data_IF_126080986418
#
_entry.id   IF_126080986418
#
_cell.length_a   1.000
_cell.length_b   1.000
_cell.length_c   1.000
_cell.angle_alpha   90.00
_cell.angle_beta   90.00
_cell.angle_gamma   90.00
#
_symmetry.space_group_name_H-M   'P 1'
#
loop_
_entity.id
_entity.type
_entity.pdbx_description
1 polymer ?
#
# COMPACT_ATOMS: atom_id res chain seq x y z
N UNK A 1 -2.85 19.03 9.68
CA UNK A 1 -2.77 18.98 8.71
C UNK A 1 -4.22 18.29 7.79
N UNK A 2 -4.47 19.09 6.96
CA UNK A 2 -6.05 18.43 6.43
C UNK A 2 -6.01 16.95 5.51
N UNK A 3 -6.84 15.51 6.07
CA UNK A 3 -6.51 14.86 5.64
C UNK A 3 -6.45 15.15 3.86
N UNK A 4 -6.20 14.56 2.81
CA UNK A 4 -6.08 14.51 1.59
C UNK A 4 -5.60 13.33 1.15
N UNK A 5 -7.43 12.62 0.79
CA UNK A 5 -7.35 11.52 0.63
C UNK A 5 -6.75 10.94 -0.81
N UNK A 6 -7.10 11.62 -1.76
CA UNK A 6 -6.13 11.70 -3.29
C UNK A 6 -4.39 11.46 -2.89
N UNK A 7 -3.61 12.27 -2.46
CA UNK A 7 -2.14 12.21 -1.41
C UNK A 7 -1.90 11.09 -1.00
N UNK A 8 -2.95 10.42 -0.23
CA UNK A 8 -2.98 9.31 0.60
C UNK A 8 -2.87 7.97 -0.35
N UNK A 9 -4.21 7.99 -1.11
CA UNK A 9 -4.06 7.25 -2.08
C UNK A 9 -2.53 6.97 -3.03
N UNK A 10 -2.31 8.05 -3.72
CA UNK A 10 -0.91 7.91 -4.35
C UNK A 10 0.43 7.90 -3.48
N UNK A 11 0.36 8.04 -2.43
CA UNK A 11 1.05 7.16 -1.92
C UNK A 11 1.53 5.67 -1.56
N UNK A 12 0.23 5.23 -1.01
CA UNK A 12 -0.04 3.60 -0.90
C UNK A 12 0.28 3.39 -2.62
N UNK A 13 0.01 3.82 -3.58
CA UNK A 13 0.02 3.12 -4.92
C UNK A 13 1.53 3.33 -5.67
N UNK A 14 2.74 4.16 -4.74
CA UNK A 14 3.92 4.73 -5.23
C UNK A 14 4.63 4.12 -4.25
N UNK A 15 4.31 3.36 -3.00
CA UNK A 15 4.90 2.50 -1.78
C UNK A 15 4.93 0.97 -3.04
N UNK A 16 3.52 1.02 -3.75
CA UNK A 16 3.49 -0.88 -3.89
C UNK A 16 3.90 -0.82 -5.24
N UNK A 17 4.45 0.41 -6.08
CA UNK A 17 5.27 0.32 -7.50
C UNK A 17 6.73 0.09 -6.93
N UNK A 18 6.88 0.64 -5.84
CA UNK A 18 8.41 0.76 -5.54
C UNK A 18 8.51 -0.68 -4.74
N UNK A 19 7.96 -1.07 -3.93
CA UNK A 19 7.70 -2.51 -3.43
C UNK A 19 8.08 -3.66 -4.43
N UNK A 20 7.52 -3.51 -5.74
CA UNK A 20 7.32 -4.68 -6.96
C UNK A 20 8.39 -3.96 -7.89
N UNK A 21 8.77 -2.91 -7.93
CA UNK A 21 10.15 -2.73 -8.38
C UNK A 21 11.23 -3.47 -7.90
N UNK A 22 11.75 -3.41 -7.19
CA UNK A 22 12.40 -3.98 -5.61
C UNK A 22 12.81 -5.34 -5.83
N UNK A 23 11.34 -6.03 -5.45
CA UNK A 23 11.34 -6.91 -5.48
C UNK A 23 11.77 -8.14 -7.00
N UNK A 24 11.32 -7.61 -7.79
CA UNK A 24 11.53 -7.97 -9.21
C UNK A 24 13.50 -7.63 -9.25
N UNK A 25 13.78 -6.53 -9.38
CA UNK A 25 15.04 -6.56 -9.25
C UNK A 25 15.98 -7.20 -8.45
N UNK A 26 15.67 -7.34 -7.15
CA UNK A 26 16.05 -8.37 -6.39
C UNK A 26 16.15 -9.98 -7.08
N UNK A 27 15.82 -9.92 -7.82
CA UNK A 27 15.62 -11.69 -8.31
C UNK A 27 15.11 -12.63 -7.34
N UNK A 28 14.37 -12.20 -6.12
CA UNK A 28 14.33 -13.03 -5.11
C UNK A 28 12.81 -14.15 -5.08
N UNK A 29 12.37 -14.17 -6.18
CA UNK A 29 11.48 -15.08 -6.97
C UNK A 29 10.95 -14.65 -8.37
N UNK A 30 10.27 -15.84 -9.09
CA UNK A 30 10.09 -15.35 -10.10
C UNK A 30 9.02 -13.95 -10.33
N UNK A 31 9.20 -13.82 -11.45
CA UNK A 31 8.74 -12.53 -11.98
C UNK A 31 7.44 -12.65 -11.71
N UNK A 32 6.41 -13.62 -12.23
CA UNK A 32 5.27 -13.82 -12.89
C UNK A 32 4.80 -14.18 -10.62
N UNK A 33 5.41 -14.74 -9.89
CA UNK A 33 5.13 -14.81 -8.94
C UNK A 33 4.76 -13.46 -8.31
N UNK A 34 5.60 -12.34 -8.22
CA UNK A 34 5.81 -11.12 -7.62
C UNK A 34 4.23 -10.38 -8.39
N UNK A 35 4.47 -10.57 -10.10
CA UNK A 35 3.44 -9.82 -10.43
C UNK A 35 1.58 -10.14 -10.35
N UNK A 36 1.45 -11.12 -9.94
CA UNK A 36 0.12 -12.32 -10.69
C UNK A 36 0.08 -12.10 -9.07
N UNK A 37 0.97 -12.39 -7.60
CA UNK A 37 0.23 -12.87 -6.58
C UNK A 37 0.66 -11.83 -5.65
N UNK A 38 1.89 -11.43 -5.15
CA UNK A 38 2.21 -10.55 -4.15
C UNK A 38 1.95 -8.90 -4.52
N UNK A 39 2.17 -8.20 -5.75
CA UNK A 39 2.12 -6.99 -5.97
C UNK A 39 0.29 -7.11 -5.73
N UNK A 40 -0.61 -8.01 -6.04
CA UNK A 40 -2.05 -7.94 -5.89
C UNK A 40 -2.62 -8.03 -4.22
N UNK A 41 -1.45 -8.92 -3.97
CA UNK A 41 -1.94 -9.35 -2.53
C UNK A 41 -1.49 -8.01 -1.63
N UNK A 42 -0.07 -7.36 -1.80
CA UNK A 42 0.16 -6.51 -1.03
C UNK A 42 -0.87 -4.70 -1.78
N UNK A 43 -1.66 -4.92 -2.54
CA UNK A 43 -2.17 -3.67 -2.67
C UNK A 43 -3.61 -3.33 -1.85
N UNK A 44 -3.97 -5.25 -2.08
CA UNK A 44 -5.79 -5.09 -1.36
C UNK A 44 -4.82 -4.95 -0.11
N UNK A 45 -4.01 -5.72 0.94
CA UNK A 45 -3.75 -5.64 2.52
C UNK A 45 -2.95 -3.96 2.40
N UNK A 46 -2.52 -3.71 1.63
CA UNK A 46 -2.38 -1.58 1.89
C UNK A 46 -3.13 -1.18 1.87
N UNK A 47 -4.48 -1.56 1.27
CA UNK A 47 -5.45 -0.96 1.36
C UNK A 47 -6.66 -1.01 2.17
N UNK A 48 -6.81 -2.24 2.84
CA UNK A 48 -7.35 -2.42 4.24
C UNK A 48 -6.50 -1.81 5.26
N UNK A 49 -5.09 -2.01 5.25
CA UNK A 49 -4.53 -1.14 6.79
C UNK A 49 -4.83 0.81 6.28
N UNK A 50 -5.09 1.02 5.51
CA UNK A 50 -5.11 2.20 5.30
C UNK A 50 -6.40 2.64 5.63
N UNK A 51 -7.54 2.27 5.06
CA UNK A 51 -8.96 2.13 5.55
C UNK A 51 -9.19 2.24 7.33
N UNK A 52 -8.35 0.71 7.93
CA UNK A 52 -8.63 0.91 9.18
C UNK A 52 -7.49 1.81 10.33
N UNK A 53 -6.70 2.36 9.16
CA UNK A 53 -5.66 3.52 10.17
C UNK A 53 -6.29 4.96 9.83
N UNK A 54 -6.98 4.86 8.68
CA UNK A 54 -7.64 6.62 8.64
C UNK A 54 -8.95 6.69 9.53
N UNK A 55 -9.40 5.22 10.05
CA UNK A 55 -10.26 5.75 11.32
C UNK A 55 -10.12 5.52 12.55
N UNK A 56 -9.12 4.31 12.35
CA UNK A 56 -8.38 4.54 13.79
C UNK A 56 -7.67 6.10 14.10
N UNK A 57 -7.15 6.86 13.60
CA UNK A 57 -6.97 8.52 13.05
C UNK A 57 -8.32 9.44 13.55
N UNK A 58 -9.12 9.43 12.67
CA UNK A 58 -10.52 10.20 12.95
C UNK A 58 -11.04 9.73 14.63
N UNK A 59 -11.06 8.41 15.03
CA UNK A 59 -11.38 8.06 16.31
C UNK A 59 -10.26 8.97 17.45
N UNK A 60 -9.19 8.61 17.27
CA UNK A 60 -8.36 9.30 18.21
C UNK A 60 -8.45 11.00 18.21
N UNK A 61 -8.68 11.65 16.75
CA UNK A 61 -8.69 13.54 16.87
C UNK A 61 -10.26 13.68 17.38
N UNK A 62 -11.22 12.60 17.66
CA UNK A 62 -12.12 13.15 18.12
C UNK A 62 -12.43 13.03 19.87
N UNK A 63 -11.96 12.16 20.17
CA UNK A 63 -11.51 11.97 22.09
C UNK A 63 -10.26 12.50 22.27
#
# INVERSE_FOLDING_TARGET
>A
MEFDLPKTVALLVALVVVGTAALVGMGAMATSTVLMMVTPSMLVFGALCLAIGVKHGEYRASN
#
